data_IF_114866812273
#
_entry.id   IF_114866812273
#
_cell.length_a   1.000
_cell.length_b   1.000
_cell.length_c   1.000
_cell.angle_alpha   90.00
_cell.angle_beta   90.00
_cell.angle_gamma   90.00
#
_symmetry.space_group_name_H-M   'P 1'
#
loop_
_entity.id
_entity.type
_entity.pdbx_description
1 polymer ?
#
# COMPACT_ATOMS: atom_id res chain seq x y z
N UNK A 1 -23.66 4.98 17.33
CA UNK A 1 -24.45 5.50 15.91
C UNK A 1 -26.36 5.57 16.52
N UNK A 2 -26.37 6.66 15.82
CA UNK A 2 -27.74 7.63 15.97
C UNK A 2 -28.81 6.12 16.07
N UNK A 3 -29.54 5.82 17.21
CA UNK A 3 -30.73 4.73 17.00
C UNK A 3 -31.99 6.05 16.14
N UNK A 4 -31.89 5.37 15.31
CA UNK A 4 -33.27 5.86 14.34
C UNK A 4 -33.74 5.89 12.81
N UNK A 5 -33.21 4.73 12.91
CA UNK A 5 -33.23 4.16 10.95
C UNK A 5 -35.01 4.06 11.05
N UNK A 6 -35.74 4.67 10.05
CA UNK A 6 -37.12 4.24 9.89
C UNK A 6 -37.26 4.06 8.44
N UNK A 7 -37.22 2.58 8.28
CA UNK A 7 -37.72 2.26 6.77
C UNK A 7 -39.21 2.66 6.44
N UNK A 8 -39.04 3.81 5.76
CA UNK A 8 -40.42 4.18 5.43
C UNK A 8 -40.51 2.85 3.83
N UNK A 9 -41.47 2.55 4.07
CA UNK A 9 -41.91 1.38 2.35
C UNK A 9 -43.26 2.42 1.61
N UNK A 10 -42.80 3.65 0.44
CA UNK A 10 -44.02 3.28 -0.09
C UNK A 10 -44.56 2.48 -0.65
N UNK A 11 -46.23 2.47 -0.38
CA UNK A 11 -47.07 1.40 -1.41
C UNK A 11 -46.98 1.30 -2.81
N UNK A 12 -46.41 -0.05 -3.36
CA UNK A 12 -46.55 0.08 -4.53
C UNK A 12 -45.06 0.15 -5.56
N UNK A 13 -43.48 -0.06 -4.15
CA UNK A 13 -42.16 -0.21 -4.98
C UNK A 13 -41.64 -1.15 -4.55
N UNK A 14 -40.91 -2.10 -5.49
CA UNK A 14 -40.28 -3.40 -5.48
C UNK A 14 -38.72 -3.18 -4.61
N UNK A 15 -38.23 -2.09 -4.49
CA UNK A 15 -37.10 -1.87 -3.75
C UNK A 15 -36.90 -0.59 -2.41
N UNK A 16 -37.22 -1.01 -0.92
CA UNK A 16 -37.00 -0.77 0.39
C UNK A 16 -35.63 0.40 -0.15
N UNK A 17 -36.40 1.50 0.06
CA UNK A 17 -35.47 3.07 0.30
C UNK A 17 -35.14 3.40 1.63
N UNK A 18 -33.81 3.07 1.97
CA UNK A 18 -33.77 3.95 3.24
C UNK A 18 -33.77 5.06 3.08
N UNK A 19 -34.34 6.15 4.01
CA UNK A 19 -34.54 7.46 4.24
C UNK A 19 -33.62 8.10 5.70
N UNK A 20 -32.76 8.45 5.86
CA UNK A 20 -31.98 8.91 6.96
C UNK A 20 -32.14 10.68 7.08
N UNK A 21 -32.92 11.14 7.92
CA UNK A 21 -32.69 12.81 8.38
C UNK A 21 -32.13 12.94 9.49
N UNK A 22 -31.26 14.67 8.73
CA UNK A 22 -30.42 14.55 9.44
C UNK A 22 -30.37 16.50 10.23
N UNK A 23 -31.08 16.92 11.22
CA UNK A 23 -31.53 18.57 10.37
C UNK A 23 -29.93 19.17 10.81
N UNK A 24 -28.68 18.96 11.55
CA UNK A 24 -27.21 19.54 11.60
C UNK A 24 -26.18 18.54 11.08
N UNK A 25 -25.61 19.00 10.25
CA UNK A 25 -24.25 18.09 9.90
C UNK A 25 -23.08 19.20 9.55
N UNK A 26 -22.49 18.73 10.14
CA UNK A 26 -20.92 19.57 10.45
C UNK A 26 -20.18 18.82 9.56
N UNK A 27 -19.34 18.58 8.28
CA UNK A 27 -18.16 18.03 7.95
C UNK A 27 -17.15 18.98 7.40
N UNK A 28 -16.08 18.48 7.89
CA UNK A 28 -14.30 19.12 7.60
C UNK A 28 -13.15 18.20 7.34
N UNK A 29 -12.49 18.79 6.57
CA UNK A 29 -11.05 17.82 6.35
C UNK A 29 -11.07 16.39 6.20
N UNK A 30 -11.95 15.49 5.50
CA UNK A 30 -12.05 14.31 5.06
C UNK A 30 -13.28 13.77 6.08
N UNK A 31 -14.03 14.12 6.66
CA UNK A 31 -15.20 13.52 7.10
C UNK A 31 -15.74 12.82 6.30
N UNK A 32 -15.91 10.97 6.52
CA UNK A 32 -16.86 10.45 5.73
C UNK A 32 -18.34 10.48 6.17
N UNK A 33 -19.16 10.69 5.44
CA UNK A 33 -20.67 9.91 5.31
C UNK A 33 -20.67 8.38 4.61
N UNK A 34 -20.45 7.86 5.39
CA UNK A 34 -20.56 6.55 4.62
C UNK A 34 -22.47 5.88 4.31
N UNK A 35 -22.37 5.86 3.76
CA UNK A 35 -24.21 5.24 3.00
C UNK A 35 -23.81 3.84 2.65
N UNK A 36 -22.47 3.35 1.85
CA UNK A 36 -22.43 2.23 1.67
C UNK A 36 -22.88 1.26 3.06
N UNK A 37 -23.01 -0.20 2.60
CA UNK A 37 -22.86 -1.32 4.00
C UNK A 37 -23.77 -1.89 4.90
N UNK A 38 -25.08 -1.32 4.60
CA UNK A 38 -26.35 -1.77 5.29
C UNK A 38 -26.86 -2.65 4.59
N UNK A 39 -26.51 -3.10 3.26
CA UNK A 39 -27.01 -4.87 3.18
C UNK A 39 -27.49 -5.81 3.83
N UNK A 40 -26.56 -5.87 5.18
CA UNK A 40 -26.71 -6.94 6.20
C UNK A 40 -28.16 -6.87 6.66
N UNK A 41 -28.47 -5.79 6.97
CA UNK A 41 -29.96 -5.76 7.54
C UNK A 41 -31.27 -6.24 6.88
N UNK A 42 -31.27 -6.25 5.50
CA UNK A 42 -32.29 -6.54 4.77
C UNK A 42 -32.01 -7.82 3.98
N UNK A 43 -31.10 -8.13 4.06
CA UNK A 43 -30.52 -9.39 3.31
C UNK A 43 -30.71 -9.41 1.22
N UNK A 44 -30.96 -7.99 1.11
CA UNK A 44 -30.96 -7.27 -0.03
C UNK A 44 -29.65 -6.72 -0.55
N UNK A 45 -28.93 -6.87 -1.31
CA UNK A 45 -27.59 -6.02 -2.26
C UNK A 45 -28.00 -4.71 -2.80
N UNK A 46 -29.42 -4.29 -2.81
CA UNK A 46 -30.06 -2.92 -3.43
C UNK A 46 -30.82 -2.27 -3.30
N UNK A 47 -30.82 -2.07 -1.65
CA UNK A 47 -31.52 -1.28 -0.80
C UNK A 47 -30.74 0.62 -0.74
N UNK A 48 -31.29 1.08 -1.70
CA UNK A 48 -31.38 2.30 -2.05
C UNK A 48 -31.39 3.57 -0.29
N UNK A 49 -30.61 3.98 -0.95
CA UNK A 49 -30.19 5.33 1.23
C UNK A 49 -30.46 6.37 0.38
N UNK A 50 -31.27 6.99 0.86
CA UNK A 50 -31.53 8.64 0.62
C UNK A 50 -31.16 9.43 2.10
N UNK A 51 -30.01 10.19 2.14
CA UNK A 51 -29.75 11.17 3.05
C UNK A 51 -30.22 12.14 3.23
N UNK A 52 -31.38 13.09 3.90
CA UNK A 52 -31.62 14.55 3.71
C UNK A 52 -31.14 14.91 5.11
N UNK A 53 -30.43 16.47 4.50
CA UNK A 53 -29.69 17.08 5.21
C UNK A 53 -30.20 18.80 5.71
N UNK A 54 -31.16 18.80 6.67
CA UNK A 54 -31.61 20.32 6.87
C UNK A 54 -30.54 21.53 6.74
N UNK A 55 -29.46 20.95 7.22
CA UNK A 55 -28.09 22.16 7.15
C UNK A 55 -27.13 21.64 7.51
N UNK A 56 -26.38 22.32 6.06
CA UNK A 56 -24.97 21.32 5.48
C UNK A 56 -23.44 22.78 5.81
N UNK A 57 -22.55 22.33 7.01
CA UNK A 57 -21.61 22.90 7.57
C UNK A 57 -20.40 22.48 7.32
N UNK A 58 -19.37 23.35 6.81
CA UNK A 58 -17.88 23.05 6.77
C UNK A 58 -17.93 22.58 5.32
N UNK A 59 -16.37 22.21 4.76
CA UNK A 59 -15.79 22.02 3.31
C UNK A 59 -14.65 20.81 3.51
N UNK A 60 -14.82 19.91 2.60
CA UNK A 60 -13.87 18.52 2.21
C UNK A 60 -14.73 17.27 2.90
N UNK A 61 -15.64 17.77 3.56
CA UNK A 61 -15.93 16.22 3.57
C UNK A 61 -16.52 15.16 2.08
N UNK A 62 -16.44 14.29 2.73
CA UNK A 62 -17.01 13.15 1.84
C UNK A 62 -18.35 12.01 2.09
N UNK A 63 -18.97 12.21 0.87
CA UNK A 63 -20.20 11.31 0.55
C UNK A 63 -19.94 9.95 -0.52
N UNK A 64 -19.97 9.02 0.81
CA UNK A 64 -19.61 7.68 -0.04
C UNK A 64 -20.56 6.64 -0.08
N UNK A 65 -21.14 6.26 -1.39
CA UNK A 65 -22.58 5.79 -1.57
C UNK A 65 -22.17 4.76 -2.74
N UNK A 66 -22.97 3.88 -2.50
CA UNK A 66 -23.57 3.01 -3.88
C UNK A 66 -23.81 3.70 -5.06
N UNK A 67 -23.31 3.82 -6.28
CA UNK A 67 -23.62 4.17 -7.99
C UNK A 67 -24.18 3.13 -8.23
N UNK A 68 -25.34 2.70 -9.41
CA UNK A 68 -25.78 1.57 -9.72
C UNK A 68 -26.38 2.74 -11.48
N UNK A 69 -25.57 1.97 -12.80
CA UNK A 69 -25.74 1.96 -13.36
C UNK A 69 -27.03 1.53 -14.57
N UNK A 70 -27.78 0.79 -14.03
CA UNK A 70 -28.99 0.27 -14.45
C UNK A 70 -29.85 1.52 -14.44
N UNK A 71 -30.39 1.89 -15.94
CA UNK A 71 -31.72 2.63 -15.78
C UNK A 71 -32.66 2.06 -14.58
N UNK A 72 -33.06 2.60 -14.08
CA UNK A 72 -34.83 2.58 -13.42
C UNK A 72 -35.55 4.08 -13.21
N UNK A 73 -36.61 3.89 -13.05
CA UNK A 73 -37.99 4.54 -13.28
C UNK A 73 -37.47 5.83 -12.05
N UNK A 74 -36.48 5.72 -11.54
CA UNK A 74 -36.48 6.56 -10.47
C UNK A 74 -36.14 8.32 -11.48
N UNK A 75 -36.66 8.30 -11.97
CA UNK A 75 -36.14 10.04 -12.21
C UNK A 75 -34.42 10.13 -12.53
N UNK A 76 -33.41 9.21 -12.90
CA UNK A 76 -32.23 9.32 -13.40
C UNK A 76 -31.20 8.78 -11.98
N UNK A 77 -31.39 8.80 -10.98
CA UNK A 77 -30.86 8.14 -10.24
C UNK A 77 -30.30 6.49 -10.36
N UNK A 78 -30.85 6.14 -10.91
CA UNK A 78 -30.82 4.45 -11.34
C UNK A 78 -30.51 3.61 -10.29
N UNK A 79 -31.23 4.00 -9.41
CA UNK A 79 -31.08 2.78 -7.90
C UNK A 79 -29.37 3.03 -7.07
N UNK A 80 -29.20 4.34 -7.07
CA UNK A 80 -28.13 4.92 -6.74
C UNK A 80 -28.37 5.78 -5.14
N UNK A 81 -27.75 5.39 -4.46
CA UNK A 81 -27.38 6.81 -2.93
C UNK A 81 -27.76 7.68 -3.48
N UNK A 82 -28.45 8.83 -2.53
CA UNK A 82 -28.90 9.85 -2.47
C UNK A 82 -28.35 11.06 -1.76
N UNK A 83 -28.07 11.98 -1.96
CA UNK A 83 -28.34 13.19 -1.34
C UNK A 83 -28.88 14.60 -1.28
N UNK A 84 -29.64 15.02 -0.12
CA UNK A 84 -30.43 16.05 0.08
C UNK A 84 -29.95 17.27 0.43
N UNK A 85 -29.43 17.88 0.49
CA UNK A 85 -28.74 19.23 1.11
C UNK A 85 -29.91 20.49 0.44
N UNK A 86 -31.10 20.92 2.09
CA UNK A 86 -31.59 21.78 2.57
C UNK A 86 -31.02 23.32 2.08
N UNK A 87 -29.94 23.40 3.29
CA UNK A 87 -29.56 24.92 3.13
C UNK A 87 -27.61 24.29 3.53
N UNK A 88 -26.90 25.04 2.88
CA UNK A 88 -25.38 24.52 3.35
C UNK A 88 -24.65 25.49 2.48
N UNK A 89 -23.35 24.72 2.51
CA UNK A 89 -22.42 25.85 1.79
C UNK A 89 -21.12 24.41 2.06
N UNK A 90 -20.28 25.60 1.22
CA UNK A 90 -18.87 24.50 1.08
C UNK A 90 -18.84 23.29 -0.28
N UNK A 91 -17.60 22.94 -0.58
CA UNK A 91 -17.31 21.97 -1.40
C UNK A 91 -17.29 20.60 -0.23
N UNK A 92 -17.54 19.67 -0.68
CA UNK A 92 -17.70 18.24 -0.48
C UNK A 92 -17.31 17.74 -1.87
N UNK A 93 -17.16 16.11 -1.14
CA UNK A 93 -16.80 15.29 -2.51
C UNK A 93 -17.66 13.70 -2.34
N UNK A 94 -17.63 13.70 -3.63
CA UNK A 94 -18.43 12.27 -3.97
C UNK A 94 -17.58 10.92 -4.32
N UNK A 95 -17.91 10.14 -3.53
CA UNK A 95 -16.88 8.60 -3.64
C UNK A 95 -17.84 7.62 -3.91
N UNK A 96 -17.81 7.05 -5.22
CA UNK A 96 -18.61 5.76 -5.58
C UNK A 96 -17.58 4.97 -4.73
N UNK A 97 -18.29 3.66 -3.99
CA UNK A 97 -17.97 2.45 -3.74
C UNK A 97 -17.31 2.09 -4.53
N UNK A 98 -17.74 1.60 -5.80
CA UNK A 98 -17.50 0.50 -7.15
C UNK A 98 -16.98 1.36 -8.24
N UNK A 99 -16.50 2.56 -8.44
CA UNK A 99 -15.84 3.80 -9.33
C UNK A 99 -15.56 2.76 -10.57
N UNK A 100 -15.20 1.78 -10.71
CA UNK A 100 -14.86 0.74 -11.56
C UNK A 100 -15.87 -0.02 -12.65
N UNK A 101 -16.67 0.04 -11.96
CA UNK A 101 -18.59 -0.15 -12.89
C UNK A 101 -18.91 1.09 -13.62
N UNK A 102 -17.85 2.07 -12.88
CA UNK A 102 -18.86 3.33 -13.98
C UNK A 102 -18.14 3.40 -15.15
N UNK A 103 -16.83 2.98 -15.47
CA UNK A 103 -16.16 3.38 -16.50
C UNK A 103 -16.64 2.98 -17.73
N UNK A 104 -16.66 4.10 -19.05
CA UNK A 104 -17.70 3.91 -20.08
C UNK A 104 -18.97 4.18 -19.54
N UNK A 105 -19.11 5.24 -18.59
CA UNK A 105 -20.66 5.75 -18.27
C UNK A 105 -20.90 6.34 -19.43
N UNK A 106 -22.13 6.34 -19.80
CA UNK A 106 -22.85 7.11 -20.78
C UNK A 106 -23.98 7.95 -20.58
N UNK A 107 -24.84 7.70 -19.74
CA UNK A 107 -25.86 8.55 -19.18
C UNK A 107 -25.73 8.92 -17.78
N UNK A 108 -25.68 10.44 -17.72
CA UNK A 108 -25.29 10.92 -16.29
C UNK A 108 -26.29 10.45 -15.01
N UNK A 109 -25.37 9.57 -14.12
CA UNK A 109 -26.35 9.50 -12.76
C UNK A 109 -26.26 10.38 -11.79
N UNK A 110 -27.88 10.75 -11.67
CA UNK A 110 -28.16 12.10 -10.32
C UNK A 110 -27.77 11.50 -9.21
N UNK A 111 -26.90 12.21 -8.33
CA UNK A 111 -26.55 11.43 -7.06
C UNK A 111 -26.74 12.37 -5.68
N UNK A 112 -27.13 13.81 -6.04
CA UNK A 112 -27.50 14.84 -5.50
C UNK A 112 -28.28 15.77 -5.52
N UNK A 113 -29.24 16.54 -4.91
CA UNK A 113 -29.89 17.91 -4.81
C UNK A 113 -29.08 18.45 -3.78
N UNK A 114 -28.80 19.46 -3.82
CA UNK A 114 -27.97 20.78 -2.53
C UNK A 114 -28.64 22.16 -3.10
N UNK A 115 -28.57 23.08 -1.75
CA UNK A 115 -28.71 23.92 -1.64
C UNK A 115 -27.36 25.18 -3.03
N UNK A 116 -27.83 26.32 -3.78
CA UNK A 116 -27.11 26.81 -4.75
C UNK A 116 -25.62 27.03 -4.17
N UNK A 117 -24.92 27.42 -2.82
CA UNK A 117 -23.69 27.47 -2.00
C UNK A 117 -23.26 26.39 -1.52
N UNK A 118 -23.32 25.21 -1.93
CA UNK A 118 -22.95 23.69 -1.90
C UNK A 118 -22.60 23.03 -2.88
N UNK A 119 -21.28 22.58 -2.90
CA UNK A 119 -20.59 22.30 -4.77
C UNK A 119 -19.81 21.03 -4.18
N UNK A 120 -20.36 19.81 -4.95
CA UNK A 120 -19.82 18.82 -5.36
C UNK A 120 -18.46 18.47 -6.20
N UNK A 121 -17.69 17.55 -6.05
CA UNK A 121 -16.32 17.08 -6.36
C UNK A 121 -16.62 15.68 -7.07
N UNK A 122 -15.78 15.07 -7.35
CA UNK A 122 -15.71 13.79 -7.33
C UNK A 122 -14.20 13.82 -6.35
N UNK A 123 -14.52 12.45 -5.50
CA UNK A 123 -13.59 12.70 -5.13
C UNK A 123 -12.16 11.55 -5.63
N UNK A 124 -10.95 12.21 -5.28
CA UNK A 124 -9.89 11.88 -5.91
C UNK A 124 -8.86 11.20 -5.24
N UNK A 125 -8.44 11.19 -4.12
CA UNK A 125 -7.66 10.47 -2.67
C UNK A 125 -8.55 9.44 -2.78
N UNK A 126 -8.15 7.93 -3.49
CA UNK A 126 -8.26 6.58 -2.50
C UNK A 126 -7.26 6.73 -1.11
N UNK A 127 -7.75 6.86 0.19
CA UNK A 127 -7.13 6.20 1.42
C UNK A 127 -7.28 4.80 0.69
N UNK A 128 -6.01 4.15 1.22
CA UNK A 128 -5.54 2.62 1.12
C UNK A 128 -7.02 1.58 2.25
N UNK A 129 -7.91 1.71 1.76
CA UNK A 129 -9.09 1.37 2.56
C UNK A 129 -8.42 -0.32 2.43
N UNK A 130 -8.83 -1.23 3.12
CA UNK A 130 -7.99 -2.68 3.04
C UNK A 130 -8.53 -3.69 1.85
N UNK A 131 -9.66 -2.72 1.00
CA UNK A 131 -10.06 -3.54 0.14
C UNK A 131 -9.33 -2.41 -1.31
N UNK A 132 -8.20 -2.00 -1.37
CA UNK A 132 -8.03 -1.26 -2.65
C UNK A 132 -7.60 -1.17 -3.77
N UNK A 133 -8.32 -0.28 -4.74
CA UNK A 133 -8.15 -0.96 -6.25
C UNK A 133 -6.94 -0.64 -6.69
N UNK A 134 -6.11 -1.52 -8.00
CA UNK A 134 -4.97 -1.55 -8.78
C UNK A 134 -4.79 -0.36 -9.19
N UNK A 135 -6.16 0.39 -9.57
CA UNK A 135 -5.72 1.67 -10.51
C UNK A 135 -6.74 2.77 -9.49
N UNK A 136 -6.74 3.99 -9.45
CA UNK A 136 -7.43 5.34 -9.29
C UNK A 136 -8.71 5.18 -10.09
N UNK A 137 -9.57 5.68 -9.92
CA UNK A 137 -10.76 6.13 -10.40
C UNK A 137 -11.02 7.56 -10.12
N UNK A 138 -11.32 8.13 -11.45
CA UNK A 138 -11.44 9.82 -10.52
C UNK A 138 -13.22 9.62 -11.13
N UNK A 139 -14.05 10.00 -10.30
CA UNK A 139 -15.29 10.42 -10.75
C UNK A 139 -15.24 11.98 -11.22
N UNK A 140 -16.08 12.22 -12.17
CA UNK A 140 -16.24 13.44 -12.92
C UNK A 140 -17.95 13.72 -12.00
N UNK A 141 -18.06 15.05 -11.51
CA UNK A 141 -19.30 15.58 -11.23
C UNK A 141 -19.88 16.65 -10.97
N UNK A 142 -20.90 16.65 -12.05
CA UNK A 142 -21.19 18.41 -12.30
C UNK A 142 -22.50 18.30 -12.05
N UNK A 143 -22.87 19.90 -11.96
CA UNK A 143 -24.66 20.58 -11.46
C UNK A 143 -24.59 20.76 -13.15
N UNK A 144 -26.04 20.52 -13.15
CA UNK A 144 -27.32 20.83 -13.81
C UNK A 144 -27.48 20.18 -14.92
N UNK A 145 -26.87 18.91 -15.46
CA UNK A 145 -25.98 18.15 -16.66
C UNK A 145 -27.62 17.83 -17.81
N UNK A 146 -28.35 17.75 -16.69
CA UNK A 146 -29.82 17.18 -17.54
C UNK A 146 -30.52 18.10 -17.17
N UNK A 147 -31.59 18.72 -18.05
CA UNK A 147 -32.06 19.29 -18.37
C UNK A 147 -33.39 19.35 -17.49
N UNK A 148 -32.81 19.77 -16.62
CA UNK A 148 -33.58 19.26 -15.03
C UNK A 148 -35.62 19.67 -15.32
N UNK A 149 -35.91 17.86 -15.37
CA UNK A 149 -37.18 18.48 -14.92
C UNK A 149 -37.60 19.15 -13.50
N UNK A 150 -38.00 20.56 -13.87
CA UNK A 150 -38.15 21.37 -12.45
C UNK A 150 -38.90 21.10 -11.45
N UNK A 151 -39.38 19.71 -11.11
CA UNK A 151 -40.48 19.17 -10.38
C UNK A 151 -38.96 18.41 -9.56
N UNK A 152 -38.01 18.32 -10.11
CA UNK A 152 -37.04 17.23 -9.49
C UNK A 152 -35.83 18.13 -8.51
N UNK A 153 -35.87 19.43 -9.00
CA UNK A 153 -35.00 20.28 -8.24
C UNK A 153 -35.42 21.62 -7.25
N UNK A 154 -35.89 20.57 -5.73
CA UNK A 154 -35.76 21.29 -4.89
C UNK A 154 -35.17 22.16 -4.14
N UNK A 155 -34.09 21.87 -3.87
CA UNK A 155 -33.11 22.89 -3.24
C UNK A 155 -32.04 23.40 -4.02
N UNK A 156 -31.71 23.51 -5.18
CA UNK A 156 -31.10 24.54 -6.00
C UNK A 156 -30.42 24.19 -7.13
N UNK A 157 -29.58 23.07 -7.24
CA UNK A 157 -28.27 22.03 -7.51
C UNK A 157 -28.71 20.38 -7.64
N UNK A 158 -28.52 20.23 -9.01
CA UNK A 158 -28.80 19.17 -9.20
C UNK A 158 -27.22 18.07 -9.58
N UNK A 159 -26.72 17.75 -9.19
CA UNK A 159 -25.37 17.04 -8.95
C UNK A 159 -25.44 15.47 -9.47
N UNK A 160 -24.57 15.16 -10.96
CA UNK A 160 -24.61 14.06 -11.37
C UNK A 160 -23.08 13.65 -11.55
N UNK A 161 -22.87 11.96 -11.19
CA UNK A 161 -21.58 11.67 -12.05
C UNK A 161 -22.25 11.41 -13.71
N UNK A 162 -21.20 11.62 -14.35
CA UNK A 162 -20.87 12.31 -15.59
C UNK A 162 -20.17 11.25 -16.20
N UNK A 163 -19.09 11.17 -15.62
CA UNK A 163 -17.98 10.51 -15.96
C UNK A 163 -17.34 9.44 -14.74
N UNK A 164 -16.33 8.52 -15.32
CA UNK A 164 -15.22 7.69 -14.23
C UNK A 164 -14.13 7.76 -14.96
N UNK A 165 -12.97 8.11 -15.30
CA UNK A 165 -11.87 7.97 -15.51
C UNK A 165 -10.73 6.96 -14.54
N UNK A 166 -10.30 6.04 -15.23
CA UNK A 166 -9.35 5.09 -14.91
C UNK A 166 -8.24 5.56 -15.07
N UNK A 167 -7.51 5.74 -14.28
CA UNK A 167 -5.65 6.62 -14.24
C UNK A 167 -5.01 5.61 -14.74
N UNK A 168 -4.46 6.17 -15.75
CA UNK A 168 -3.48 4.77 -16.19
C UNK A 168 -2.54 4.19 -15.68
N UNK A 169 -2.10 4.50 -14.10
CA UNK A 169 -1.19 4.42 -13.83
C UNK A 169 -1.66 3.43 -12.60
N UNK A 170 -1.09 2.28 -12.10
CA UNK A 170 -1.48 1.54 -11.02
C UNK A 170 -1.30 1.90 -9.64
N UNK A 171 -2.13 1.85 -8.60
CA UNK A 171 -1.85 2.40 -7.48
C UNK A 171 -0.92 1.66 -6.88
N UNK A 172 0.39 2.60 -6.25
CA UNK A 172 1.72 2.82 -5.97
C UNK A 172 1.89 1.60 -4.60
N UNK A 173 0.95 1.44 -3.75
CA UNK A 173 1.01 0.24 -2.59
C UNK A 173 1.80 -0.58 -2.43
N UNK A 174 1.88 -1.62 -3.46
CA UNK A 174 2.68 -2.66 -3.80
C UNK A 174 4.02 -2.51 -4.54
N UNK A 175 4.31 -1.90 -5.24
CA UNK A 175 5.42 -1.45 -5.82
C UNK A 175 6.39 -0.70 -5.00
N UNK A 176 5.44 0.35 -3.37
CA UNK A 176 6.29 0.97 -2.44
C UNK A 176 7.13 -0.43 -1.76
N UNK A 177 6.01 -0.81 -1.22
CA UNK A 177 6.45 -2.68 -0.23
C UNK A 177 7.75 -3.13 -1.22
N UNK A 178 7.01 -3.22 -2.55
CA UNK A 178 8.45 -4.03 -2.83
C UNK A 178 9.79 -3.56 -2.94
N UNK A 179 10.08 -1.78 -3.16
CA UNK A 179 10.65 -1.08 -2.88
C UNK A 179 12.03 -1.30 -1.73
N UNK A 180 11.05 -1.27 -0.56
CA UNK A 180 11.10 -1.16 1.00
C UNK A 180 11.92 -2.64 1.27
N UNK A 181 10.96 -3.50 0.85
CA UNK A 181 11.72 -4.74 1.13
C UNK A 181 12.82 -5.09 0.01
N UNK A 182 13.49 -4.77 -0.84
CA UNK A 182 14.56 -4.58 -1.46
C UNK A 182 15.37 -4.04 -0.66
N UNK A 183 15.46 -2.94 -0.08
CA UNK A 183 16.34 -2.12 0.39
C UNK A 183 16.44 -2.93 2.28
N UNK A 184 15.59 -3.63 2.77
CA UNK A 184 15.86 -4.19 4.35
C UNK A 184 15.95 -5.29 4.05
N UNK A 185 16.20 -6.24 2.61
CA UNK A 185 17.09 -7.57 2.36
C UNK A 185 18.33 -6.95 2.69
N UNK A 186 18.95 -6.26 1.39
CA UNK A 186 19.86 -6.01 1.29
C UNK A 186 20.62 -5.47 2.42
N UNK A 187 20.16 -4.58 3.13
CA UNK A 187 20.78 -4.08 4.68
C UNK A 187 20.94 -5.24 5.36
N UNK A 188 20.14 -6.47 5.36
CA UNK A 188 19.99 -7.46 6.29
C UNK A 188 20.82 -8.53 5.96
N UNK A 189 21.64 -8.98 4.40
CA UNK A 189 22.97 -9.25 3.78
C UNK A 189 23.82 -8.60 4.40
N UNK A 190 24.02 -6.57 4.68
CA UNK A 190 25.45 -6.61 4.90
C UNK A 190 25.73 -6.66 6.94
N UNK A 191 24.51 -7.07 7.51
CA UNK A 191 24.71 -7.29 8.93
C UNK A 191 25.17 -9.29 9.08
N UNK A 192 25.14 -9.99 7.83
CA UNK A 192 25.61 -11.40 7.40
C UNK A 192 26.78 -11.25 6.66
N UNK A 193 27.17 -10.51 6.36
CA UNK A 193 28.62 -10.50 5.97
C UNK A 193 29.65 -9.74 6.93
N UNK A 194 28.97 -9.24 7.84
CA UNK A 194 30.10 -9.06 9.38
C UNK A 194 31.20 -10.17 9.45
N UNK A 195 32.03 -10.12 9.54
CA UNK A 195 33.38 -10.95 9.31
C UNK A 195 33.58 -11.75 10.77
N UNK A 196 32.96 -10.96 12.15
CA UNK A 196 32.25 -11.48 13.49
C UNK A 196 31.70 -12.96 13.39
N UNK A 197 31.16 -12.92 12.18
CA UNK A 197 30.22 -14.06 12.01
C UNK A 197 30.56 -15.16 11.49
N UNK A 198 31.87 -14.72 10.32
CA UNK A 198 32.52 -15.58 9.62
C UNK A 198 33.69 -16.39 10.45
N UNK A 199 34.70 -15.32 11.11
CA UNK A 199 35.63 -15.46 11.91
C UNK A 199 35.39 -16.65 13.10
N UNK A 200 34.38 -16.81 13.55
CA UNK A 200 34.02 -18.17 14.18
C UNK A 200 34.83 -19.54 13.64
N UNK A 201 34.39 -19.77 12.44
CA UNK A 201 35.37 -20.86 11.30
C UNK A 201 36.14 -20.51 10.95
N UNK A 202 36.98 -19.33 10.95
CA UNK A 202 38.54 -19.37 10.74
C UNK A 202 39.19 -19.53 11.93
N UNK A 203 38.86 -19.24 13.17
CA UNK A 203 39.27 -19.05 14.26
C UNK A 203 39.63 -20.37 14.80
N UNK A 204 39.60 -21.63 14.24
CA UNK A 204 39.74 -23.20 14.75
C UNK A 204 40.84 -23.52 14.08
N UNK A 205 41.33 -23.00 12.45
CA UNK A 205 41.93 -23.32 11.65
C UNK A 205 43.42 -22.42 11.90
N UNK A 206 44.22 -22.99 13.09
CA UNK A 206 45.68 -22.38 13.65
C UNK A 206 46.45 -22.27 12.52
N UNK A 207 46.67 -23.29 11.11
CA UNK A 207 47.69 -23.43 10.63
C UNK A 207 47.35 -23.70 8.67
N UNK A 208 46.10 -23.12 8.56
CA UNK A 208 46.28 -22.70 7.12
C UNK A 208 45.90 -21.21 6.47
N UNK A 209 46.92 -20.74 5.59
CA UNK A 209 47.20 -19.90 4.83
C UNK A 209 46.14 -19.55 3.95
N UNK A 210 45.43 -20.36 3.61
CA UNK A 210 44.58 -20.03 2.70
C UNK A 210 43.49 -21.14 2.65
N UNK A 211 41.94 -20.74 2.36
CA UNK A 211 41.05 -21.36 2.82
C UNK A 211 39.65 -20.98 1.96
N UNK A 212 39.16 -22.02 1.31
CA UNK A 212 37.83 -21.82 0.27
C UNK A 212 36.29 -22.02 1.52
N UNK A 213 35.70 -21.69 1.93
CA UNK A 213 34.49 -21.29 2.58
C UNK A 213 33.17 -21.21 1.64
N UNK A 214 31.75 -21.90 2.33
CA UNK A 214 30.55 -22.23 1.62
C UNK A 214 29.63 -21.82 3.01
N UNK A 215 28.67 -20.54 2.71
CA UNK A 215 28.06 -20.09 3.60
C UNK A 215 26.65 -20.17 3.35
N UNK A 216 25.65 -20.79 3.60
CA UNK A 216 24.02 -21.15 3.64
C UNK A 216 23.48 -20.35 4.53
N UNK A 217 22.31 -19.62 4.20
CA UNK A 217 21.75 -18.79 5.12
C UNK A 217 20.30 -18.73 4.53
N UNK A 218 19.22 -19.24 5.30
CA UNK A 218 18.05 -18.93 5.26
C UNK A 218 16.98 -18.25 6.64
N UNK A 219 16.17 -17.46 6.21
CA UNK A 219 15.17 -16.60 7.01
C UNK A 219 13.91 -16.10 6.26
N UNK A 220 13.82 -14.87 7.36
CA UNK A 220 12.37 -14.16 6.78
C UNK A 220 12.42 -13.01 7.93
N UNK A 221 11.92 -11.79 6.94
CA UNK A 221 12.26 -10.27 7.19
C UNK A 221 10.37 -9.56 6.94
N UNK A 222 10.39 -8.90 7.98
CA UNK A 222 8.79 -8.52 7.93
C UNK A 222 9.30 -7.23 8.30
N UNK A 223 8.15 -6.32 7.42
CA UNK A 223 8.23 -4.94 7.96
C UNK A 223 6.64 -4.37 8.19
N UNK A 224 6.75 -3.84 8.56
CA UNK A 224 4.98 -3.47 9.24
C UNK A 224 4.32 -1.79 8.47
N UNK A 225 2.72 -1.21 8.97
CA UNK A 225 2.55 -0.54 8.21
C UNK A 225 1.91 -0.36 7.63
N UNK A 226 1.58 0.96 6.17
CA UNK A 226 1.07 0.68 4.90
C UNK A 226 1.68 0.22 4.14
N UNK A 227 3.33 0.32 4.03
CA UNK A 227 4.34 -0.48 3.30
C UNK A 227 4.29 -2.17 3.97
N UNK A 228 3.59 -2.66 4.32
CA UNK A 228 3.69 -4.25 4.99
C UNK A 228 4.47 -5.14 4.33
N UNK A 229 5.56 -6.24 4.46
CA UNK A 229 5.98 -7.11 3.36
C UNK A 229 6.11 -8.33 4.34
N UNK A 230 6.10 -9.20 3.74
CA UNK A 230 6.80 -10.26 4.38
C UNK A 230 8.20 -11.40 3.47
N UNK A 231 9.66 -11.15 3.70
CA UNK A 231 10.11 -11.70 2.77
C UNK A 231 10.72 -13.20 3.49
N UNK A 232 10.76 -14.15 2.86
CA UNK A 232 11.85 -15.26 3.07
C UNK A 232 12.55 -15.62 2.38
N UNK A 233 14.15 -15.55 2.75
CA UNK A 233 15.56 -15.43 1.39
C UNK A 233 15.93 -16.91 2.00
N UNK A 234 16.81 -17.14 0.92
CA UNK A 234 17.81 -18.28 1.08
C UNK A 234 19.01 -17.48 0.07
N UNK A 235 20.03 -17.24 0.79
CA UNK A 235 21.02 -16.68 0.57
C UNK A 235 22.56 -17.71 0.34
N UNK A 236 23.02 -17.73 -0.50
CA UNK A 236 24.45 -18.86 -0.20
C UNK A 236 25.49 -18.10 -1.20
N UNK A 237 26.56 -17.90 -0.38
CA UNK A 237 27.50 -17.42 -0.19
C UNK A 237 29.46 -18.43 -0.38
N UNK A 238 29.83 -18.29 -1.39
CA UNK A 238 31.05 -18.83 -1.55
C UNK A 238 32.43 -17.93 -1.57
N UNK A 239 33.54 -17.94 -0.98
CA UNK A 239 34.80 -17.37 -0.68
C UNK A 239 35.27 -18.08 -0.39
N UNK A 240 36.84 -17.22 -0.40
CA UNK A 240 38.18 -17.92 -0.86
C UNK A 240 38.96 -16.53 0.19
N UNK A 241 39.50 -17.26 0.95
CA UNK A 241 40.40 -16.41 1.68
C UNK A 241 41.56 -16.38 1.75
N UNK A 242 42.71 -15.90 1.68
CA UNK A 242 44.56 -15.86 2.13
C UNK A 242 45.09 -14.82 3.29
N UNK A 243 45.78 -15.76 3.87
CA UNK A 243 46.51 -14.75 5.34
C UNK A 243 47.52 -14.32 4.33
N UNK A 244 47.60 -12.58 4.90
CA UNK A 244 49.02 -11.86 4.40
C UNK A 244 49.64 -11.47 5.76
N UNK A 245 49.78 -11.89 6.57
CA UNK A 245 50.29 -11.27 8.27
C UNK A 245 50.06 -12.00 9.05
N UNK A 246 50.98 -12.46 9.57
CA UNK A 246 51.16 -13.60 10.80
C UNK A 246 52.74 -13.51 11.80
N UNK A 247 52.41 -12.22 12.51
CA UNK A 247 53.55 -12.15 13.60
C UNK A 247 52.99 -11.94 15.06
N UNK A 248 54.11 -11.12 15.45
CA UNK A 248 53.88 -10.76 17.32
C UNK A 248 52.64 -9.80 17.34
N UNK A 249 52.16 -9.35 16.72
CA UNK A 249 51.34 -7.50 16.18
C UNK A 249 50.23 -8.49 15.96
N UNK A 250 50.01 -8.98 15.04
CA UNK A 250 48.72 -9.58 14.86
C UNK A 250 48.66 -10.57 13.35
N UNK A 251 47.54 -10.75 13.56
CA UNK A 251 47.14 -11.27 11.55
C UNK A 251 46.19 -10.95 11.04
N UNK A 252 46.38 -10.48 9.42
CA UNK A 252 45.35 -10.28 8.62
C UNK A 252 45.05 -11.12 7.23
N UNK A 253 43.84 -11.24 7.11
CA UNK A 253 43.54 -12.07 5.67
C UNK A 253 42.85 -10.69 5.20
N UNK A 254 42.76 -11.16 3.50
CA UNK A 254 41.92 -10.39 2.40
C UNK A 254 41.21 -12.12 2.18
N UNK A 255 40.53 -11.86 1.28
CA UNK A 255 39.57 -12.59 0.32
C UNK A 255 38.41 -12.01 -0.05
N UNK A 256 37.71 -12.97 -1.40
CA UNK A 256 36.71 -12.48 -2.54
C UNK A 256 35.81 -13.75 -1.72
N UNK A 257 34.37 -12.64 -2.30
CA UNK A 257 33.41 -13.81 -2.12
C UNK A 257 32.35 -13.51 -3.14
N UNK A 258 31.46 -14.37 -3.73
CA UNK A 258 30.42 -14.64 -4.59
C UNK A 258 28.81 -14.30 -4.16
N UNK A 259 27.96 -14.53 -4.21
CA UNK A 259 26.74 -14.85 -3.60
C UNK A 259 25.62 -14.93 -4.28
N UNK A 260 24.07 -15.68 -4.22
CA UNK A 260 23.30 -15.64 -4.79
C UNK A 260 22.34 -15.96 -4.16
N UNK A 261 21.28 -15.26 -3.82
CA UNK A 261 20.17 -15.49 -3.45
C UNK A 261 18.71 -14.83 -3.78
N UNK A 262 17.76 -16.37 -3.30
CA UNK A 262 16.52 -16.05 -4.21
C UNK A 262 15.38 -16.10 -2.87
N UNK A 263 14.53 -15.02 -3.22
CA UNK A 263 13.66 -14.57 -2.00
C UNK A 263 12.60 -14.55 -2.53
N UNK A 264 11.42 -15.21 -1.71
CA UNK A 264 9.75 -14.83 -2.09
C UNK A 264 8.96 -13.79 -1.15
N UNK A 265 8.57 -12.37 -1.95
CA UNK A 265 8.06 -11.72 -1.05
C UNK A 265 6.37 -12.04 -1.04
N UNK A 266 5.78 -11.70 -0.01
CA UNK A 266 4.19 -11.07 0.26
C UNK A 266 4.24 -9.82 0.59
N UNK A 267 2.74 -9.47 0.07
CA UNK A 267 2.63 -7.86 0.48
C UNK A 267 0.95 -8.22 1.08
N UNK A 268 0.79 -6.89 1.09
CA UNK A 268 -0.70 -6.71 1.91
C UNK A 268 -1.99 -7.28 0.20
N UNK A 269 -1.61 -6.95 -1.12
CA UNK A 269 -2.41 -7.34 -2.37
C UNK A 269 -1.58 -7.69 -3.04
N UNK A 270 -0.81 -8.52 -3.01
CA UNK A 270 0.34 -9.19 -4.14
C UNK A 270 1.42 -10.20 -3.10
N UNK A 271 2.31 -10.33 -4.23
CA UNK A 271 3.30 -11.30 -4.05
C UNK A 271 4.30 -10.90 -5.11
N UNK A 272 5.53 -11.06 -4.56
CA UNK A 272 7.01 -10.91 -5.26
C UNK A 272 7.59 -11.78 -5.33
N UNK A 273 9.03 -11.61 -6.06
CA UNK A 273 10.28 -12.66 -6.23
C UNK A 273 11.36 -11.56 -6.13
N UNK A 274 12.49 -11.73 -5.22
CA UNK A 274 13.46 -11.07 -5.40
C UNK A 274 15.24 -11.91 -5.59
N UNK A 275 15.99 -12.09 -6.96
CA UNK A 275 17.46 -12.30 -7.00
C UNK A 275 18.23 -11.48 -7.29
N UNK A 276 19.29 -11.92 -6.39
CA UNK A 276 20.53 -11.27 -6.24
C UNK A 276 21.65 -12.03 -6.20
N UNK A 277 22.42 -11.36 -6.70
CA UNK A 277 24.06 -12.02 -7.42
C UNK A 277 24.64 -11.11 -7.25
N UNK A 278 26.05 -11.26 -6.80
CA UNK A 278 26.76 -10.17 -6.61
C UNK A 278 28.37 -10.72 -5.97
N UNK A 279 29.32 -10.24 -5.57
CA UNK A 279 30.86 -10.30 -5.43
C UNK A 279 30.90 -9.59 -4.15
N UNK A 280 32.09 -9.41 -3.22
CA UNK A 280 32.33 -8.55 -2.36
C UNK A 280 34.11 -8.88 -2.14
N UNK A 281 34.82 -7.98 -1.87
CA UNK A 281 36.33 -8.16 -1.93
C UNK A 281 36.15 -7.40 -0.05
N UNK A 282 36.62 -8.21 0.78
CA UNK A 282 37.42 -7.99 2.06
C UNK A 282 38.43 -8.09 2.51
N UNK A 283 38.62 -7.50 3.76
CA UNK A 283 39.97 -7.77 4.64
C UNK A 283 39.99 -7.50 6.15
N UNK A 284 40.81 -8.24 7.05
CA UNK A 284 40.20 -7.85 8.50
C UNK A 284 41.73 -7.94 8.83
N UNK A 285 41.82 -7.70 10.21
CA UNK A 285 43.03 -7.67 11.20
C UNK A 285 42.63 -8.42 12.47
N UNK A 286 43.37 -8.99 12.95
CA UNK A 286 42.98 -9.05 14.28
C UNK A 286 44.36 -8.97 14.81
N UNK A 287 44.42 -8.36 16.19
CA UNK A 287 45.77 -7.93 16.91
C UNK A 287 45.55 -8.91 18.31
N UNK A 288 46.65 -8.91 18.90
CA UNK A 288 47.32 -10.23 19.90
C UNK A 288 47.17 -10.03 21.56
N UNK A 289 46.12 -8.30 21.39
CA UNK A 289 45.90 -7.62 22.34
C UNK A 289 43.82 -7.57 21.97
N UNK A 290 43.79 -8.56 21.49
CA UNK A 290 42.10 -8.60 21.24
C UNK A 290 41.35 -7.08 20.30
N UNK A 291 42.33 -6.49 19.59
CA UNK A 291 41.68 -5.36 18.81
C UNK A 291 41.06 -6.12 17.64
N UNK A 292 40.34 -5.57 16.18
CA UNK A 292 40.04 -6.39 15.50
C UNK A 292 39.36 -5.23 14.40
N UNK A 293 39.76 -5.09 13.17
CA UNK A 293 39.22 -4.59 12.49
C UNK A 293 39.00 -5.22 11.17
N UNK A 294 37.70 -4.95 10.26
CA UNK A 294 37.18 -5.27 9.09
C UNK A 294 36.40 -4.74 8.10
N UNK A 295 36.85 -4.79 6.93
CA UNK A 295 36.30 -3.88 5.87
C UNK A 295 35.80 -4.89 5.29
N UNK A 296 34.68 -4.94 4.42
CA UNK A 296 33.76 -5.15 3.21
C UNK A 296 33.84 -4.21 2.37
N UNK A 297 34.02 -4.23 0.66
CA UNK A 297 33.16 -3.94 0.07
C UNK A 297 32.41 -4.78 -0.92
N UNK A 298 31.21 -4.96 -1.06
CA UNK A 298 29.94 -5.37 -1.71
C UNK A 298 29.48 -4.70 -3.21
N UNK A 299 29.20 -5.32 -3.83
CA UNK A 299 28.12 -4.68 -5.05
C UNK A 299 27.27 -6.35 -5.43
N UNK A 300 26.12 -5.81 -5.40
CA UNK A 300 25.30 -6.56 -5.34
C UNK A 300 24.21 -6.30 -6.99
N UNK A 301 23.77 -7.24 -7.79
CA UNK A 301 22.57 -6.68 -8.61
C UNK A 301 21.49 -7.34 -8.32
N UNK A 302 20.46 -6.80 -7.80
CA UNK A 302 19.20 -7.24 -7.71
C UNK A 302 18.08 -6.99 -8.86
N UNK A 303 17.27 -8.32 -9.37
CA UNK A 303 15.89 -8.83 -10.34
C UNK A 303 14.91 -8.90 -9.84
N UNK A 304 13.83 -7.61 -9.35
CA UNK A 304 12.61 -7.75 -8.69
C UNK A 304 11.59 -8.03 -9.57
N UNK A 305 10.57 -8.95 -9.08
CA UNK A 305 9.24 -9.24 -9.84
C UNK A 305 7.95 -8.85 -8.66
N UNK A 306 7.02 -8.28 -8.89
CA UNK A 306 5.87 -8.05 -8.07
C UNK A 306 4.53 -8.71 -9.08
N UNK A 307 3.48 -8.82 -8.29
CA UNK A 307 2.27 -8.89 -8.91
C UNK A 307 1.31 -8.06 -7.81
N UNK A 308 0.80 -7.81 -7.69
CA UNK A 308 -0.79 -6.64 -7.36
C UNK A 308 -1.60 -6.89 -7.72
N UNK A 309 -2.92 -7.87 -6.74
CA UNK A 309 -4.27 -8.11 -6.91
C UNK A 309 -5.17 -7.60 -6.17
N UNK A 310 -6.20 -6.99 -7.05
CA UNK A 310 -7.33 -6.75 -6.50
C UNK A 310 -8.39 -7.44 -6.55
N UNK A 311 -10.18 -7.43 -6.34
CA UNK A 311 -10.85 -7.70 -7.00
C UNK A 311 -11.36 -7.15 -8.63
N UNK A 312 -10.93 -6.26 -9.17
CA UNK A 312 -10.64 -6.04 -10.32
C UNK A 312 -9.98 -6.69 -11.29
N UNK A 313 -9.10 -7.14 -10.78
CA UNK A 313 -7.55 -8.03 -11.75
C UNK A 313 -6.40 -7.80 -11.28
N UNK A 314 -5.53 -8.08 -11.84
CA UNK A 314 -3.65 -7.83 -11.45
C UNK A 314 -2.85 -7.20 -12.35
N UNK A 315 -1.80 -7.02 -11.90
CA UNK A 315 -0.80 -6.08 -12.27
C UNK A 315 0.56 -7.11 -12.15
N UNK A 316 1.37 -6.93 -13.24
CA UNK A 316 2.82 -7.26 -12.92
C UNK A 316 3.90 -6.41 -13.14
N UNK A 317 4.90 -6.31 -12.71
CA UNK A 317 6.18 -5.62 -13.23
C UNK A 317 7.09 -5.96 -12.44
N UNK A 318 7.91 -5.35 -13.13
CA UNK A 318 9.87 -6.37 -12.78
C UNK A 318 10.49 -4.82 -13.02
N UNK A 319 11.86 -4.90 -12.25
CA UNK A 319 12.52 -3.97 -11.78
C UNK A 319 14.25 -4.64 -11.38
N UNK A 320 15.34 -3.85 -11.83
CA UNK A 320 16.40 -4.07 -11.33
C UNK A 320 17.26 -3.25 -10.81
N UNK A 321 17.61 -3.23 -9.77
CA UNK A 321 18.49 -2.74 -9.06
C UNK A 321 19.79 -2.94 -8.82
N UNK A 322 20.72 -2.16 -8.46
CA UNK A 322 22.11 -1.85 -8.27
C UNK A 322 22.81 -1.69 -6.85
N UNK A 323 23.06 -2.26 -5.83
CA UNK A 323 23.91 -2.10 -4.77
C UNK A 323 25.20 -2.06 -4.55
N UNK A 324 25.87 -1.03 -4.11
CA UNK A 324 27.20 -0.89 -3.44
C UNK A 324 27.13 -0.39 -1.97
N UNK A 325 27.86 -1.37 -1.59
CA UNK A 325 28.02 -1.44 -0.13
C UNK A 325 29.39 -0.88 0.43
N UNK A 326 29.87 -0.22 1.66
CA UNK A 326 31.19 -0.19 1.96
C UNK A 326 30.64 -0.52 3.61
N UNK A 327 31.67 -1.52 4.41
CA UNK A 327 31.07 -1.40 5.89
C UNK A 327 32.60 -1.75 6.52
N UNK A 328 32.61 -1.17 7.86
CA UNK A 328 34.04 -1.13 8.32
C UNK A 328 33.31 -1.40 9.41
N UNK A 329 33.97 -2.46 10.37
CA UNK A 329 34.13 -2.29 11.85
C UNK A 329 35.28 -2.80 12.71
N UNK A 330 35.39 -2.38 13.84
CA UNK A 330 36.49 -1.92 14.68
C UNK A 330 35.73 -2.10 15.94
N UNK A 331 36.42 -3.71 16.81
CA UNK A 331 35.72 -3.67 18.26
C UNK A 331 37.44 -4.51 19.12
N UNK A 332 37.36 -4.94 20.12
CA UNK A 332 38.08 -5.05 20.76
C UNK A 332 37.52 -6.56 21.59
N UNK A 333 37.91 -7.57 21.84
CA UNK A 333 37.59 -8.84 22.53
C UNK A 333 38.32 -8.76 24.05
N UNK A 334 37.56 -8.77 24.88
CA UNK A 334 37.69 -8.58 26.00
C UNK A 334 37.81 -10.13 26.94
N UNK A 335 38.94 -10.98 27.53
CA UNK A 335 38.39 -11.82 28.01
C UNK A 335 38.39 -11.42 29.51
N UNK A 336 37.29 -11.48 30.06
CA UNK A 336 37.38 -11.66 31.33
C UNK A 336 37.37 -13.26 32.01
N UNK A 337 38.54 -13.23 32.56
CA UNK A 337 39.08 -13.77 33.32
C UNK A 337 38.45 -14.80 34.31
N UNK A 338 37.99 -16.51 34.23
CA UNK A 338 37.89 -16.48 35.66
C UNK A 338 38.82 -16.89 36.36
N UNK A 339 38.83 -16.49 37.12
CA UNK A 339 39.76 -17.11 38.58
C UNK A 339 39.05 -18.19 38.82
#
# INVERSE_FOLDING_TARGET
MPDGYQQNRIDGETDPVGTERITALTLQDGGIVNLHGFDSFIGEKTAVKELHVDELKGSGGIFRMDVNTKATPDGGRNGSDFVYVAKGEGTHYIQPVDPQRLTGLTTPVWVADADANVSFEGYTKQETIDEGFLYNYIPTVEKNVVAADTAQNQHGNNWYITAVREQTEPVVPVIEASMVNTYATERARLEIDSLNKRMGELRDYKDTEAGLWVRHKSGQIEGSGSNWFKNTYHFNQIGFDRQIHNDRDGRAWYGIAAHYSDDDAAYHQGHGSEKSYGASLYASWEGNKGHYSDYVLKYSHLTNKFTACDQTGSAAGDYDNNALSLSAEYGRKNRFGHG
#
